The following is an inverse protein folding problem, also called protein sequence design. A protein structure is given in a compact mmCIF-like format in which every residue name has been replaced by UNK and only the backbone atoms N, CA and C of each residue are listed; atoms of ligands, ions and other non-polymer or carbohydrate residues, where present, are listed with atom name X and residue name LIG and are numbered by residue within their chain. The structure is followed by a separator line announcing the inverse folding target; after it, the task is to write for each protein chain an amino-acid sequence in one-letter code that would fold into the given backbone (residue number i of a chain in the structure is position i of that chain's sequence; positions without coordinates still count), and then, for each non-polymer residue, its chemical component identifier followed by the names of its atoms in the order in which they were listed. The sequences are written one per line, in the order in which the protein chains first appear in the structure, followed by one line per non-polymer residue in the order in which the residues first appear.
data_IF_243185838129
#
_entry.id   IF_243185838129
#
_cell.length_a   1.000
_cell.length_b   1.000
_cell.length_c   1.000
_cell.angle_alpha   90.00
_cell.angle_beta   90.00
_cell.angle_gamma   90.00
#
_symmetry.space_group_name_H-M   'P 1'
#
loop_
_entity.id
_entity.type
_entity.pdbx_description
1 polymer ?
#
# COMPACT_ATOMS: atom_id res chain seq x y z
N UNK A 1 19.76 -9.87 19.22
CA UNK A 1 20.75 -10.26 18.28
C UNK A 1 21.78 -9.57 18.16
N UNK A 2 22.79 -10.45 17.45
CA UNK A 2 24.12 -9.92 17.04
C UNK A 2 24.18 -9.02 16.19
N UNK A 3 25.62 -8.19 15.67
CA UNK A 3 25.19 -7.18 14.84
C UNK A 3 25.93 -8.00 13.37
N UNK A 4 26.29 -9.07 13.61
CA UNK A 4 26.87 -9.96 12.73
C UNK A 4 25.40 -10.64 11.59
N UNK A 5 24.83 -10.93 12.53
CA UNK A 5 23.29 -11.82 12.29
C UNK A 5 22.61 -10.43 11.66
N UNK A 6 22.32 -9.19 12.16
CA UNK A 6 21.75 -8.63 12.09
C UNK A 6 22.08 -8.19 10.29
N UNK A 7 23.41 -7.93 9.98
CA UNK A 7 23.78 -7.88 8.41
C UNK A 7 23.43 -8.73 7.83
N UNK A 8 23.46 -9.79 8.37
CA UNK A 8 23.03 -11.30 7.60
C UNK A 8 21.78 -11.32 7.36
N UNK A 9 20.81 -10.51 7.88
CA UNK A 9 19.33 -10.28 7.76
C UNK A 9 19.00 -9.36 6.72
N UNK A 10 20.01 -8.43 6.94
CA UNK A 10 19.65 -7.15 5.59
C UNK A 10 20.58 -7.82 4.47
N UNK A 11 21.43 -8.19 4.08
CA UNK A 11 21.84 -8.76 3.37
C UNK A 11 21.34 -10.36 1.98
N UNK A 12 19.98 -10.84 3.40
CA UNK A 12 19.34 -11.72 2.85
C UNK A 12 17.78 -10.93 2.11
N UNK A 13 17.70 -9.52 2.59
CA UNK A 13 16.67 -8.79 2.13
C UNK A 13 17.04 -7.91 1.19
N UNK A 14 18.53 -8.03 1.14
CA UNK A 14 18.69 -6.91 -0.20
C UNK A 14 18.87 -5.62 0.53
N UNK A 15 18.92 -5.20 1.84
CA UNK A 15 18.70 -3.79 2.30
C UNK A 15 20.09 -3.43 2.42
N UNK A 16 20.29 -2.09 2.46
CA UNK A 16 21.46 -1.61 2.93
C UNK A 16 20.78 -0.78 4.15
N UNK A 17 22.15 -0.06 4.88
CA UNK A 17 21.46 0.38 6.40
C UNK A 17 20.69 1.91 6.35
N UNK A 18 20.81 2.59 4.74
CA UNK A 18 19.90 3.32 4.70
C UNK A 18 18.56 2.93 4.26
N UNK A 19 18.46 1.91 3.59
CA UNK A 19 17.06 1.15 3.43
C UNK A 19 16.07 0.84 4.80
N UNK A 20 16.83 0.46 5.68
CA UNK A 20 16.57 -0.14 6.84
C UNK A 20 15.83 1.47 7.85
N UNK A 21 17.01 2.35 7.87
CA UNK A 21 17.03 3.65 8.59
C UNK A 21 15.28 4.29 7.80
N UNK A 22 14.81 4.07 6.36
CA UNK A 22 13.77 4.92 5.98
C UNK A 22 12.67 3.80 5.93
N UNK A 23 13.16 2.57 6.48
CA UNK A 23 11.97 1.45 6.66
C UNK A 23 11.29 2.02 8.55
N UNK A 24 12.05 2.19 9.20
CA UNK A 24 12.19 2.77 10.50
C UNK A 24 11.64 4.18 10.79
N UNK A 25 12.02 4.73 9.65
CA UNK A 25 11.73 6.40 10.11
C UNK A 25 12.84 6.84 11.19
N UNK A 26 13.94 6.17 10.94
CA UNK A 26 14.88 6.89 12.38
C UNK A 26 16.67 7.09 11.34
N UNK A 27 17.19 7.75 12.45
CA UNK A 27 18.31 8.12 11.59
C UNK A 27 19.21 6.95 11.22
N UNK A 28 20.05 7.23 9.78
CA UNK A 28 20.79 6.25 9.50
C UNK A 28 21.93 6.17 10.48
N UNK A 29 22.41 7.22 11.34
CA UNK A 29 23.62 6.96 12.32
C UNK A 29 23.56 5.71 13.29
N UNK A 30 22.12 5.64 13.62
CA UNK A 30 21.29 4.85 14.50
C UNK A 30 21.87 3.53 14.05
N UNK A 31 21.20 3.38 13.11
CA UNK A 31 21.21 1.82 11.92
C UNK A 31 22.69 1.42 11.92
N UNK A 32 23.62 2.67 11.71
CA UNK A 32 24.80 1.69 11.48
C UNK A 32 25.39 1.79 12.82
N UNK A 33 25.14 2.42 13.92
CA UNK A 33 25.97 1.90 15.13
C UNK A 33 25.16 0.78 15.60
N UNK A 34 24.37 -0.30 15.36
CA UNK A 34 23.55 -1.61 15.60
C UNK A 34 24.84 -2.24 14.73
N UNK A 35 24.71 -2.00 13.31
CA UNK A 35 25.20 -2.75 12.56
C UNK A 35 27.29 -2.84 13.00
N UNK A 36 27.39 -2.03 13.33
CA UNK A 36 29.02 -1.68 14.20
C UNK A 36 29.29 -2.43 15.07
N UNK A 37 28.08 -2.21 15.99
CA UNK A 37 28.25 -3.26 17.24
C UNK A 37 28.37 -2.62 18.61
N UNK A 38 28.22 -0.76 18.06
CA UNK A 38 28.51 0.26 19.08
C UNK A 38 27.30 0.09 19.94
N UNK A 39 26.16 -0.25 19.86
CA UNK A 39 25.33 -0.07 20.36
C UNK A 39 24.29 -1.21 19.57
N UNK A 40 23.42 -1.97 20.75
CA UNK A 40 22.61 -2.83 21.10
C UNK A 40 21.34 -2.48 19.56
N UNK A 41 20.94 -3.45 18.97
CA UNK A 41 19.35 -3.11 18.53
C UNK A 41 18.60 -3.40 19.37
N UNK A 42 17.20 -2.47 19.30
CA UNK A 42 16.33 -3.02 19.79
C UNK A 42 16.03 -4.03 19.77
N UNK A 43 14.80 -5.48 21.03
CA UNK A 43 14.62 -6.08 20.47
C UNK A 43 13.34 -6.43 19.90
N UNK A 44 12.98 -5.53 19.86
CA UNK A 44 11.80 -5.24 18.63
C UNK A 44 11.73 -5.18 17.20
N UNK A 45 12.52 -4.62 16.92
CA UNK A 45 13.32 -4.55 15.88
C UNK A 45 13.81 -5.61 15.02
N UNK A 46 14.73 -6.20 16.11
CA UNK A 46 15.79 -7.59 15.82
C UNK A 46 14.52 -8.77 15.52
N UNK A 47 13.55 -9.30 16.14
CA UNK A 47 12.58 -9.63 15.92
C UNK A 47 11.46 -9.87 14.97
N UNK A 48 11.65 -8.34 14.40
CA UNK A 48 10.90 -7.62 13.21
C UNK A 48 11.75 -8.69 12.14
N UNK A 49 12.75 -8.17 11.73
CA UNK A 49 13.75 -8.32 10.92
C UNK A 49 13.87 -9.69 10.92
N UNK A 50 13.80 -11.01 11.53
CA UNK A 50 13.83 -11.50 11.62
C UNK A 50 12.36 -12.63 11.07
N UNK A 51 11.36 -12.07 11.20
CA UNK A 51 10.19 -12.28 10.84
C UNK A 51 9.63 -12.11 8.82
N UNK A 52 10.48 -10.75 8.74
CA UNK A 52 10.79 -10.84 7.27
C UNK A 52 11.54 -11.29 6.97
N UNK A 53 12.52 -11.90 7.12
CA UNK A 53 13.64 -12.70 6.62
C UNK A 53 13.04 -14.37 6.38
N UNK A 54 12.03 -14.61 7.98
CA UNK A 54 11.25 -15.80 7.24
C UNK A 54 10.93 -16.25 6.26
N UNK A 55 9.82 -14.52 6.28
CA UNK A 55 8.13 -14.55 5.30
C UNK A 55 9.02 -14.58 3.78
N UNK A 56 10.55 -14.34 3.74
CA UNK A 56 11.13 -13.59 2.67
C UNK A 56 11.79 -14.89 1.92
N UNK A 57 11.98 -16.16 2.67
CA UNK A 57 12.32 -17.30 2.63
C UNK A 57 11.36 -18.46 2.25
N UNK A 58 10.23 -17.98 2.93
CA UNK A 58 8.90 -18.91 3.13
C UNK A 58 8.25 -18.40 0.96
N UNK A 59 9.10 -16.98 0.50
CA UNK A 59 7.93 -16.92 -0.51
C UNK A 59 8.79 -17.09 -1.72
N UNK A 60 8.91 -18.77 -2.44
CA UNK A 60 9.44 -18.46 -3.75
C UNK A 60 9.16 -17.51 -5.09
N UNK A 61 10.23 -16.35 -5.39
CA UNK A 61 9.48 -15.41 -6.59
C UNK A 61 8.66 -16.32 -7.28
N UNK A 62 7.51 -15.06 -7.64
CA UNK A 62 6.77 -15.42 -8.67
C UNK A 62 7.41 -16.07 -9.97
N UNK A 63 7.23 -17.44 -10.30
CA UNK A 63 7.68 -17.60 -11.63
C UNK A 63 6.56 -17.43 -12.49
N UNK A 64 7.75 -16.88 -13.24
CA UNK A 64 6.37 -16.39 -15.05
C UNK A 64 6.60 -17.83 -15.76
N UNK A 65 6.31 -19.03 -14.77
CA UNK A 65 6.16 -20.14 -15.71
C UNK A 65 4.87 -19.79 -16.47
N UNK A 66 4.85 -19.67 -18.07
CA UNK A 66 4.08 -20.03 -18.66
C UNK A 66 2.99 -21.26 -18.69
N UNK A 67 2.16 -20.97 -18.58
CA UNK A 67 0.48 -22.22 -18.05
C UNK A 67 0.89 -23.22 -18.47
N UNK A 68 1.14 -23.86 -17.24
CA UNK A 68 1.29 -25.41 -17.14
C UNK A 68 -0.14 -25.68 -17.65
N UNK A 69 0.46 -26.58 -19.32
CA UNK A 69 -1.08 -27.13 -20.04
C UNK A 69 -1.88 -27.66 -18.79
N UNK A 70 -3.48 -27.34 -19.01
CA UNK A 70 -4.15 -27.98 -18.04
C UNK A 70 -3.82 -29.65 -17.53
N UNK A 71 -3.54 -29.63 -16.43
CA UNK A 71 -3.25 -31.21 -15.89
C UNK A 71 -4.97 -31.23 -16.00
N UNK A 72 -5.63 -32.29 -16.85
CA UNK A 72 -6.43 -32.95 -17.34
C UNK A 72 -8.02 -32.87 -16.35
N UNK A 73 -8.69 -31.38 -16.17
CA UNK A 73 -9.87 -31.38 -15.49
C UNK A 73 -10.92 -32.04 -15.77
N UNK A 74 -10.98 -33.52 -15.82
CA UNK A 74 -12.18 -34.28 -16.79
C UNK A 74 -13.16 -32.82 -16.75
N UNK A 75 -14.53 -33.01 -16.72
CA UNK A 75 -15.59 -32.09 -16.26
C UNK A 75 -16.06 -33.10 -15.61
N UNK A 76 -16.02 -32.95 -14.10
CA UNK A 76 -17.13 -33.39 -13.21
C UNK A 76 -18.40 -33.26 -13.53
N UNK A 77 -18.79 -34.85 -14.43
CA UNK A 77 -20.28 -34.86 -15.18
C UNK A 77 -21.26 -34.54 -13.69
N UNK A 78 -21.73 -33.14 -13.80
CA UNK A 78 -22.35 -32.80 -12.64
C UNK A 78 -23.82 -33.45 -13.53
N UNK A 79 -24.35 -34.29 -12.42
CA UNK A 79 -25.27 -35.15 -12.75
C UNK A 79 -26.70 -34.17 -12.21
N UNK A 80 -27.29 -33.99 -12.58
CA UNK A 80 -28.53 -33.35 -12.50
C UNK A 80 -29.39 -33.28 -10.97
N UNK A 81 -28.53 -32.47 -10.06
CA UNK A 81 -29.06 -32.61 -8.42
C UNK A 81 -30.15 -31.23 -8.79
N UNK A 82 -31.49 -31.60 -8.85
CA UNK A 82 -32.89 -30.78 -8.88
C UNK A 82 -32.81 -30.08 -8.05
N UNK A 83 -31.86 -28.93 -7.33
CA UNK A 83 -32.13 -28.41 -6.28
C UNK A 83 -33.21 -27.59 -6.23
N UNK A 84 -34.35 -28.59 -5.50
CA UNK A 84 -35.78 -27.64 -5.23
C UNK A 84 -35.36 -26.64 -4.29
N UNK A 85 -35.37 -25.24 -4.90
CA UNK A 85 -35.29 -24.29 -4.27
C UNK A 85 -36.32 -23.62 -3.08
N UNK A 86 -36.43 -23.71 -1.97
CA UNK A 86 -37.75 -23.31 -1.16
C UNK A 86 -37.80 -21.83 -1.26
N UNK A 87 -38.72 -20.92 -2.33
CA UNK A 87 -39.05 -19.89 -1.99
C UNK A 87 -39.16 -19.55 -0.82
N UNK A 88 -38.24 -19.00 -0.22
CA UNK A 88 -38.21 -17.78 1.32
C UNK A 88 -39.03 -16.96 0.48
N UNK A 89 -40.76 -16.64 1.10
CA UNK A 89 -41.25 -15.28 0.99
C UNK A 89 -40.93 -14.14 2.67
N UNK A 90 -39.77 -13.19 1.94
CA UNK A 90 -38.96 -12.46 2.79
C UNK A 90 -40.77 -11.70 2.70
N UNK A 91 -41.31 -10.94 4.16
CA UNK A 91 -42.45 -10.49 4.30
C UNK A 91 -41.83 -8.97 4.28
N UNK A 92 -42.33 -8.11 3.39
CA UNK A 92 -41.80 -6.66 2.67
C UNK A 92 -40.83 -6.24 3.66
N UNK A 93 -39.93 -5.58 3.70
CA UNK A 93 -38.92 -4.59 4.36
C UNK A 93 -38.71 -3.18 3.99
N UNK A 94 -40.11 -2.27 4.09
CA UNK A 94 -40.05 -1.02 4.35
C UNK A 94 -38.55 -0.37 3.83
N UNK A 95 -38.42 0.30 2.78
CA UNK A 95 -37.56 1.01 2.44
C UNK A 95 -36.82 1.62 3.49
N UNK A 96 -35.12 1.00 3.68
CA UNK A 96 -34.54 2.34 4.72
C UNK A 96 -33.33 2.55 3.66
N UNK A 97 -33.69 3.69 3.10
CA UNK A 97 -32.70 4.80 2.34
C UNK A 97 -31.27 4.88 3.18
N UNK A 98 -30.31 4.19 2.55
CA UNK A 98 -28.86 4.30 2.72
C UNK A 98 -28.09 4.93 2.56
N UNK A 99 -27.96 6.30 3.34
CA UNK A 99 -27.29 7.56 2.85
C UNK A 99 -25.77 7.00 3.21
N UNK A 100 -25.19 7.30 2.22
CA UNK A 100 -23.48 7.00 2.09
C UNK A 100 -23.30 8.25 2.40
N UNK A 101 -21.85 8.38 3.36
CA UNK A 101 -21.41 9.61 3.59
C UNK A 101 -20.29 10.38 2.93
N UNK A 102 -20.33 9.70 1.59
CA UNK A 102 -18.52 10.14 0.66
C UNK A 102 -19.36 10.82 -0.19
N UNK A 103 -19.84 11.65 -0.82
CA UNK A 103 -19.66 12.33 -1.97
C UNK A 103 -18.99 11.65 -3.39
N UNK A 104 -19.76 11.12 -4.12
CA UNK A 104 -18.50 10.49 -5.46
C UNK A 104 -18.70 11.77 -6.22
N UNK A 105 -17.21 12.52 -6.74
CA UNK A 105 -16.86 13.20 -7.68
C UNK A 105 -17.46 12.49 -8.87
N UNK A 106 -18.47 13.16 -9.91
CA UNK A 106 -18.76 13.39 -10.84
C UNK A 106 -17.67 13.56 -11.99
N UNK A 107 -17.62 12.67 -12.78
CA UNK A 107 -16.65 13.38 -14.14
C UNK A 107 -17.12 14.79 -14.85
N UNK A 108 -16.44 15.69 -14.96
CA UNK A 108 -16.44 16.90 -15.87
C UNK A 108 -16.70 16.70 -17.48
N UNK A 109 -17.99 17.24 -17.96
CA UNK A 109 -18.26 17.01 -19.17
C UNK A 109 -18.72 18.19 -19.50
N UNK A 110 -18.49 19.03 -20.52
CA UNK A 110 -18.52 19.88 -21.60
C UNK A 110 -20.29 20.78 -21.06
N UNK A 111 -19.74 22.14 -21.17
CA UNK A 111 -20.84 22.90 -22.28
C UNK A 111 -20.86 24.32 -21.43
N UNK A 112 -20.56 25.22 -21.94
CA UNK A 112 -21.30 26.70 -22.05
C UNK A 112 -20.98 27.72 -21.01
N UNK A 113 -19.68 28.39 -21.50
CA UNK A 113 -20.30 30.36 -21.07
C UNK A 113 -21.48 30.46 -21.70
N UNK A 114 -22.00 31.78 -21.07
CA UNK A 114 -21.25 33.28 -21.58
C UNK A 114 -21.25 34.62 -20.51
N UNK A 115 -20.29 35.40 -20.72
CA UNK A 115 -20.45 36.87 -20.38
C UNK A 115 -20.86 37.00 -19.32
N UNK A 116 -20.18 38.72 -18.78
CA UNK A 116 -18.87 39.54 -19.14
C UNK A 116 -19.07 40.75 -17.93
N UNK A 117 -18.16 41.38 -18.20
CA UNK A 117 -17.66 43.02 -17.70
C UNK A 117 -16.97 43.54 -16.08
N UNK A 118 -16.37 44.00 -16.03
CA UNK A 118 -15.40 44.42 -15.77
C UNK A 118 -14.72 45.22 -14.13
N UNK A 119 -13.75 44.81 -14.00
CA UNK A 119 -12.81 45.97 -13.38
C UNK A 119 -11.84 45.72 -13.16
N UNK A 120 -10.68 46.26 -13.45
CA UNK A 120 -9.82 47.52 -13.94
C UNK A 120 -9.64 47.97 -12.50
N UNK A 121 -8.33 48.25 -11.52
CA UNK A 121 -6.45 48.41 -12.37
C UNK A 121 -5.42 48.66 -11.12
N UNK A 122 -4.44 47.60 -11.87
CA UNK A 122 -3.21 48.33 -12.14
C UNK A 122 -2.56 48.86 -11.13
N UNK A 123 -1.43 48.59 -10.74
CA UNK A 123 -0.21 49.48 -10.14
C UNK A 123 0.34 48.40 -9.23
N UNK A 124 1.15 47.81 -9.39
CA UNK A 124 2.99 48.61 -9.38
C UNK A 124 3.85 48.12 -7.83
N UNK A 125 4.52 46.92 -7.90
CA UNK A 125 6.08 47.13 -8.30
C UNK A 125 6.94 47.37 -6.78
N UNK A 126 7.79 46.50 -6.56
CA UNK A 126 9.01 47.00 -6.55
C UNK A 126 9.70 47.00 -4.90
N UNK A 127 10.45 46.14 -4.55
CA UNK A 127 11.50 46.16 -4.09
C UNK A 127 11.74 46.93 -2.13
N UNK A 128 12.09 46.99 -1.51
CA UNK A 128 13.13 47.40 -0.71
C UNK A 128 14.00 46.18 -0.08
N UNK A 129 15.11 46.48 0.09
CA UNK A 129 16.18 45.36 1.10
C UNK A 129 16.69 46.27 2.26
N UNK A 130 17.35 45.21 3.56
CA UNK A 130 18.47 46.41 4.30
C UNK A 130 18.14 46.55 5.32
N UNK A 131 18.87 46.78 6.59
CA UNK A 131 19.22 46.02 7.74
C UNK A 131 19.45 46.82 8.87
N UNK A 132 20.00 45.96 9.99
CA UNK A 132 21.30 46.54 11.13
C UNK A 132 21.64 45.00 11.26
#
# INVERSE_FOLDING_TARGET
MIPGRLRECLKILRWSATDLAEQLGCPEIDVTAWLDGRTRAPIAITAWLEALVKAHRALPPPSLSKPEPARDIRPIKLTDVDIATPAIRRPGLDSITAQFPYPHRAPNAAGARPTLIPGQRKGASSHATHPL
#
